data_IF_160387968520
#
_entry.id   IF_160387968520
#
_cell.length_a   1.000
_cell.length_b   1.000
_cell.length_c   1.000
_cell.angle_alpha   90.00
_cell.angle_beta   90.00
_cell.angle_gamma   90.00
#
_symmetry.space_group_name_H-M   'P 1'
#
loop_
_entity.id
_entity.type
_entity.pdbx_description
1 polymer ?
#
# COMPACT_ATOMS: atom_id res chain seq x y z
N UNK A 1 22.33 -12.66 -17.52
CA UNK A 1 21.13 -11.49 -17.82
C UNK A 1 21.41 -10.56 -16.68
N UNK A 2 22.05 -9.48 -17.25
CA UNK A 2 22.00 -8.24 -16.63
C UNK A 2 21.07 -7.54 -16.27
N UNK A 3 20.37 -7.20 -14.49
CA UNK A 3 19.12 -7.06 -14.31
C UNK A 3 18.99 -5.30 -14.42
N UNK A 4 18.30 -5.01 -15.64
CA UNK A 4 17.96 -3.54 -16.04
C UNK A 4 17.48 -2.95 -14.33
N UNK A 5 17.74 -1.41 -14.98
CA UNK A 5 17.29 -1.07 -13.15
C UNK A 5 16.01 -1.08 -12.91
N UNK A 6 15.07 -1.23 -14.61
CA UNK A 6 13.74 -1.32 -14.13
C UNK A 6 13.27 -2.75 -13.73
N UNK A 7 14.01 -3.70 -13.87
CA UNK A 7 13.81 -5.11 -13.31
C UNK A 7 13.81 -4.71 -11.60
N UNK A 8 14.84 -4.05 -11.47
CA UNK A 8 14.88 -3.90 -9.79
C UNK A 8 13.87 -3.08 -9.29
N UNK A 9 13.66 -1.62 -10.15
CA UNK A 9 12.13 -1.41 -9.59
C UNK A 9 11.18 -2.39 -9.47
N UNK A 10 10.79 -3.09 -10.95
CA UNK A 10 10.13 -4.14 -10.39
C UNK A 10 9.44 -5.02 -9.12
N UNK A 11 10.81 -5.63 -9.39
CA UNK A 11 11.51 -6.92 -7.71
C UNK A 11 10.72 -5.98 -6.46
N UNK A 12 11.35 -5.12 -6.39
CA UNK A 12 10.86 -3.70 -5.31
C UNK A 12 8.85 -3.65 -5.04
N UNK A 13 8.53 -3.11 -6.28
CA UNK A 13 7.47 -3.21 -5.98
C UNK A 13 6.34 -4.10 -5.86
N UNK A 14 6.57 -5.46 -6.30
CA UNK A 14 6.10 -6.73 -5.98
C UNK A 14 6.27 -6.97 -4.80
N UNK A 15 7.26 -6.51 -3.98
CA UNK A 15 7.94 -7.35 -2.69
C UNK A 15 7.07 -6.52 -1.81
N UNK A 16 6.97 -5.31 -2.07
CA UNK A 16 6.31 -3.90 -1.18
C UNK A 16 4.45 -4.14 -1.28
N UNK A 17 4.71 -4.39 -2.67
CA UNK A 17 2.66 -4.39 -2.99
C UNK A 17 2.52 -6.17 -2.22
N UNK A 18 3.13 -6.69 -2.25
CA UNK A 18 2.63 -7.95 -1.30
C UNK A 18 2.47 -7.57 0.30
N UNK A 19 3.75 -6.69 0.75
CA UNK A 19 3.39 -6.31 2.53
C UNK A 19 1.97 -5.62 2.69
N UNK A 20 2.30 -3.98 1.73
CA UNK A 20 0.54 -3.73 1.75
C UNK A 20 -0.59 -4.78 1.55
N UNK A 21 -0.63 -5.57 0.58
CA UNK A 21 -1.95 -6.70 1.01
C UNK A 21 -1.61 -7.48 2.06
N UNK A 22 -1.11 -8.00 2.39
CA UNK A 22 -0.96 -8.52 4.11
C UNK A 22 -0.96 -7.72 5.07
N UNK A 23 -0.82 -6.31 4.91
CA UNK A 23 -1.28 -5.56 6.03
C UNK A 23 -2.69 -5.16 6.04
N UNK A 24 -3.05 -5.03 4.81
CA UNK A 24 -4.57 -4.90 4.05
C UNK A 24 -5.40 -5.69 4.73
N UNK A 25 -5.18 -6.99 4.46
CA UNK A 25 -6.02 -8.73 4.82
C UNK A 25 -5.68 -8.58 6.17
N UNK A 26 -5.03 -7.87 6.85
CA UNK A 26 -5.18 -8.23 8.66
C UNK A 26 -5.86 -6.78 9.59
N UNK A 27 -5.54 -5.65 8.51
CA UNK A 27 -6.29 -4.58 8.65
C UNK A 27 -8.52 -5.27 8.71
N UNK A 28 -8.64 -5.93 7.49
CA UNK A 28 -9.65 -5.99 7.17
C UNK A 28 -10.32 -7.18 7.78
N UNK A 29 -9.50 -8.37 8.22
CA UNK A 29 -9.76 -9.04 9.93
C UNK A 29 -9.89 -8.31 11.07
N UNK A 30 -9.23 -7.44 11.34
CA UNK A 30 -9.23 -7.22 13.03
C UNK A 30 -10.63 -6.35 13.14
N UNK A 31 -10.60 -5.69 11.83
CA UNK A 31 -12.07 -4.72 11.33
C UNK A 31 -13.14 -4.71 11.83
N UNK A 32 -13.40 -6.55 11.82
CA UNK A 32 -14.87 -7.28 11.79
C UNK A 32 -15.04 -7.32 13.24
N UNK A 33 -14.13 -7.06 14.38
CA UNK A 33 -14.79 -7.12 15.99
C UNK A 33 -14.92 -8.16 16.08
N UNK A 34 -14.50 -9.28 15.67
CA UNK A 34 -15.12 -10.61 16.01
C UNK A 34 -14.96 -11.17 17.50
N UNK A 35 -16.59 -11.63 17.75
CA UNK A 35 -16.78 -11.93 19.42
C UNK A 35 -16.60 -9.77 20.28
N UNK A 36 -17.04 -9.00 19.25
CA UNK A 36 -17.44 -7.88 19.83
C UNK A 36 -18.29 -8.49 21.01
N UNK A 37 -19.64 -8.83 20.93
CA UNK A 37 -20.45 -9.33 22.14
C UNK A 37 -19.63 -9.72 23.68
N UNK A 38 -18.24 -10.18 23.10
CA UNK A 38 -17.33 -10.84 24.65
C UNK A 38 -15.99 -9.76 25.22
N UNK A 39 -15.96 -9.05 24.17
CA UNK A 39 -14.68 -8.12 24.20
C UNK A 39 -14.91 -7.64 25.92
N UNK A 40 -13.54 -7.26 26.61
CA UNK A 40 -13.67 -6.44 27.06
C UNK A 40 -13.21 -5.20 26.84
N UNK A 41 -13.42 -4.07 27.32
CA UNK A 41 -13.32 -2.51 26.63
C UNK A 41 -11.82 -2.58 26.53
N UNK A 42 -10.65 -2.51 27.53
CA UNK A 42 -9.17 -2.80 27.32
C UNK A 42 -9.35 -3.48 25.99
N UNK A 43 -9.58 -4.71 25.69
CA UNK A 43 -9.16 -5.48 24.42
C UNK A 43 -9.82 -4.69 23.23
N UNK A 44 -10.78 -4.28 23.26
CA UNK A 44 -11.61 -3.34 22.48
C UNK A 44 -10.63 -2.18 22.27
N UNK A 45 -9.98 -1.05 22.60
CA UNK A 45 -8.96 -0.17 22.91
C UNK A 45 -7.89 -0.65 22.14
N UNK A 46 -7.41 -1.98 23.00
CA UNK A 46 -6.22 -2.71 22.03
C UNK A 46 -6.18 -2.67 20.44
N UNK A 47 -7.39 -3.37 19.70
CA UNK A 47 -7.71 -3.24 18.85
C UNK A 47 -8.05 -2.29 17.75
N UNK A 48 -8.53 -0.91 18.69
CA UNK A 48 -8.74 -0.15 17.72
C UNK A 48 -7.23 0.83 17.93
N UNK A 49 -5.98 0.70 18.64
CA UNK A 49 -4.84 0.92 18.28
C UNK A 49 -4.22 0.49 17.27
N UNK A 50 -4.22 -1.40 17.16
CA UNK A 50 -3.69 -1.88 16.51
C UNK A 50 -4.32 -1.68 14.66
N UNK A 51 -5.70 -1.42 14.68
CA UNK A 51 -6.12 -0.95 13.63
C UNK A 51 -5.52 0.21 12.91
N UNK A 52 -5.12 1.24 14.12
CA UNK A 52 -4.81 2.52 13.61
C UNK A 52 -3.11 2.52 13.20
N UNK A 53 -2.61 2.00 13.74
CA UNK A 53 -1.27 1.57 13.58
C UNK A 53 -0.87 0.89 11.82
N UNK A 54 -1.78 -0.17 12.21
CA UNK A 54 -2.09 -0.67 10.30
C UNK A 54 -2.25 0.43 9.43
N UNK A 55 -3.47 1.24 9.46
CA UNK A 55 -3.61 2.36 8.72
C UNK A 55 -2.90 2.96 8.63
N UNK A 56 -1.96 3.38 9.54
CA UNK A 56 -0.48 4.46 9.05
C UNK A 56 0.67 4.02 8.71
N UNK A 57 0.80 2.53 8.72
CA UNK A 57 1.57 1.84 8.07
C UNK A 57 1.36 1.71 6.82
N UNK A 58 -0.05 1.17 6.51
CA UNK A 58 -0.55 1.14 4.78
C UNK A 58 -0.21 2.73 4.13
N UNK A 59 -0.22 3.63 5.01
CA UNK A 59 -0.19 4.97 4.14
C UNK A 59 1.25 5.41 4.21
N UNK A 60 2.06 5.10 5.18
CA UNK A 60 3.39 5.54 4.83
C UNK A 60 3.88 4.36 3.99
N UNK A 61 3.35 3.21 3.65
CA UNK A 61 4.30 2.22 2.35
C UNK A 61 3.75 2.55 1.35
N UNK A 62 2.32 2.96 0.83
CA UNK A 62 1.67 3.48 -0.27
C UNK A 62 2.62 5.11 -0.54
N UNK A 63 2.62 6.08 0.26
CA UNK A 63 3.00 6.78 -0.17
C UNK A 63 4.52 6.62 -0.33
N UNK A 64 5.49 5.74 -0.40
CA UNK A 64 6.97 5.07 -0.85
C UNK A 64 6.66 5.65 -2.34
N UNK A 65 5.49 5.03 -2.76
CA UNK A 65 5.89 4.93 -4.50
C UNK A 65 5.39 6.08 -5.31
N UNK A 66 5.44 7.09 -4.15
CA UNK A 66 4.78 8.42 -4.58
C UNK A 66 6.57 8.94 -4.66
N UNK A 67 7.75 8.61 -3.78
CA UNK A 67 8.51 9.11 -3.09
C UNK A 67 9.70 9.55 -4.66
N UNK A 68 10.19 11.06 -4.45
CA UNK A 68 11.24 11.43 -5.77
C UNK A 68 12.27 12.00 -5.08
N UNK A 69 12.78 11.47 -4.26
CA UNK A 69 14.29 11.17 -3.55
C UNK A 69 15.37 10.55 -3.99
N UNK A 70 16.39 10.30 -3.99
CA UNK A 70 17.34 9.80 -5.07
C UNK A 70 17.36 8.89 -4.49
N UNK A 71 17.86 7.57 -5.46
CA UNK A 71 18.43 6.34 -4.87
C UNK A 71 16.35 5.18 -3.99
N UNK A 72 15.30 6.10 -4.53
CA UNK A 72 14.10 5.11 -3.98
C UNK A 72 13.70 4.34 -4.89
N UNK A 73 12.68 3.39 -4.97
CA UNK A 73 12.36 2.94 -5.87
C UNK A 73 10.70 3.02 -5.61
N UNK A 74 10.21 4.29 -6.67
CA UNK A 74 9.10 5.08 -6.65
C UNK A 74 8.66 4.34 -7.95
N UNK A 75 7.08 5.19 -8.55
CA UNK A 75 6.59 4.76 -9.84
C UNK A 75 7.63 5.54 -10.66
N UNK A 76 7.31 7.37 -10.52
CA UNK A 76 8.44 8.46 -10.36
C UNK A 76 9.39 7.98 -11.08
N UNK A 77 10.58 7.08 -10.38
CA UNK A 77 11.49 6.71 -10.78
C UNK A 77 11.59 5.82 -11.65
N UNK A 78 10.74 4.95 -12.13
CA UNK A 78 10.63 3.75 -12.59
C UNK A 78 9.99 4.20 -14.40
N UNK A 79 9.57 5.75 -14.43
CA UNK A 79 8.99 5.94 -15.33
C UNK A 79 10.18 5.98 -16.46
N UNK A 80 11.14 6.96 -16.48
CA UNK A 80 11.87 6.90 -17.05
C UNK A 80 12.99 5.86 -17.66
N UNK A 81 12.42 5.05 -16.92
CA UNK A 81 13.49 3.69 -17.07
C UNK A 81 12.90 2.71 -17.86
N UNK A 82 11.16 2.67 -18.21
CA UNK A 82 10.36 2.31 -18.90
C UNK A 82 10.38 2.97 -20.84
N UNK A 83 11.32 1.85 -21.69
CA UNK A 83 10.97 1.77 -23.02
C UNK A 83 10.19 2.38 -23.62
N UNK A 84 10.47 3.51 -24.39
CA UNK A 84 9.28 4.14 -25.17
C UNK A 84 8.52 3.48 -26.11
N UNK A 85 9.06 1.68 -26.24
CA UNK A 85 8.37 0.78 -27.12
C UNK A 85 7.57 0.11 -26.42
N UNK A 86 7.60 -0.13 -24.89
CA UNK A 86 6.36 -0.51 -24.44
C UNK A 86 5.04 -0.17 -24.51
N UNK A 87 4.48 -1.03 -24.62
CA UNK A 87 3.20 -0.94 -25.24
C UNK A 87 2.56 -0.40 -24.56
N UNK A 88 2.05 -0.47 -23.27
CA UNK A 88 1.61 0.31 -21.87
C UNK A 88 1.91 1.69 -21.76
N UNK A 89 3.21 2.03 -22.31
CA UNK A 89 3.73 3.13 -21.80
C UNK A 89 2.35 4.37 -21.38
N UNK A 90 1.60 4.90 -22.09
CA UNK A 90 1.31 5.89 -21.92
C UNK A 90 0.23 5.77 -20.80
N UNK A 91 -0.49 4.41 -20.71
CA UNK A 91 -1.77 3.96 -19.72
C UNK A 91 -0.59 3.96 -18.13
N UNK A 92 0.40 3.37 -18.16
CA UNK A 92 1.48 3.55 -16.87
C UNK A 92 1.22 4.81 -16.32
N UNK A 93 2.11 6.35 -17.56
CA UNK A 93 2.23 7.34 -17.21
C UNK A 93 0.58 7.76 -16.47
N UNK A 94 -0.61 7.60 -17.20
CA UNK A 94 -2.22 8.02 -16.51
C UNK A 94 -2.07 7.64 -15.30
N UNK A 95 -2.14 6.10 -15.07
CA UNK A 95 -2.44 5.58 -13.74
C UNK A 95 -1.61 6.01 -13.19
N UNK A 96 -0.12 6.91 -12.95
CA UNK A 96 0.66 6.95 -12.08
C UNK A 96 0.27 8.55 -11.48
N UNK A 97 0.18 9.51 -12.34
CA UNK A 97 -0.40 10.74 -11.85
C UNK A 97 -1.73 10.62 -11.49
N UNK A 98 -2.40 9.44 -11.86
CA UNK A 98 -3.72 9.10 -10.85
C UNK A 98 -3.86 8.77 -9.78
N UNK A 99 -2.81 7.85 -9.28
CA UNK A 99 -2.23 7.46 -8.01
C UNK A 99 -1.47 8.43 -7.21
N UNK A 100 -0.78 9.64 -7.70
CA UNK A 100 -0.45 10.70 -6.99
C UNK A 100 -1.30 11.56 -6.89
N UNK A 101 -2.02 11.59 -7.28
CA UNK A 101 -3.52 12.59 -6.97
C UNK A 101 -4.88 11.80 -6.18
N UNK A 102 -4.60 10.51 -5.66
CA UNK A 102 -5.32 10.24 -4.63
C UNK A 102 -4.54 10.28 -3.55
N UNK A 103 -3.72 10.09 -3.47
CA UNK A 103 -3.29 10.26 -2.11
C UNK A 103 -2.23 11.41 -1.72
N UNK A 104 -2.44 12.96 -2.45
CA UNK A 104 -1.62 13.88 -2.14
C UNK A 104 -2.10 14.73 -0.98
N UNK A 105 -3.98 14.28 -0.89
CA UNK A 105 -4.50 15.16 0.60
C UNK A 105 -4.52 14.44 1.37
N UNK A 106 -3.90 12.96 1.23
CA UNK A 106 -3.50 11.84 2.73
C UNK A 106 -2.31 11.83 3.14
N UNK A 107 -1.23 12.34 2.01
CA UNK A 107 0.25 12.58 2.37
C UNK A 107 0.26 13.75 2.69
N UNK A 108 -0.29 14.76 2.31
CA UNK A 108 0.22 15.80 3.08
C UNK A 108 -0.33 16.23 4.51
N UNK A 109 -1.61 15.95 4.59
CA UNK A 109 -2.07 16.19 6.37
C UNK A 109 -1.85 15.00 7.51
N UNK A 110 -1.80 13.91 6.77
CA UNK A 110 -1.23 12.72 7.74
C UNK A 110 0.59 12.45 8.19
N UNK A 111 0.73 12.19 6.50
CA UNK A 111 2.06 11.83 6.67
C UNK A 111 2.95 12.81 7.19
N UNK A 112 2.81 13.69 6.51
CA UNK A 112 3.95 15.19 6.72
C UNK A 112 3.80 15.54 7.73
N UNK A 113 2.47 16.05 8.27
CA UNK A 113 1.85 17.23 9.18
C UNK A 113 1.80 16.54 10.63
N UNK A 114 1.60 14.82 10.62
CA UNK A 114 1.24 14.19 11.94
C UNK A 114 2.17 12.85 11.93
N UNK A 115 2.80 12.06 11.15
CA UNK A 115 3.47 10.89 11.43
C UNK A 115 5.13 10.98 11.01
N UNK A 116 5.45 11.99 10.45
CA UNK A 116 6.35 12.55 10.24
C UNK A 116 7.36 13.76 10.79
N UNK A 117 6.57 14.45 11.12
CA UNK A 117 6.62 15.59 11.95
C UNK A 117 5.19 15.87 13.04
N UNK A 118 5.74 16.11 14.32
CA UNK A 118 4.70 16.68 15.17
C UNK A 118 5.06 17.96 15.48
N UNK A 119 4.13 19.16 15.46
CA UNK A 119 4.37 20.40 15.57
C UNK A 119 4.16 20.58 16.97
N UNK A 120 5.21 21.44 17.00
CA UNK A 120 5.18 22.48 18.32
C UNK A 120 3.23 22.34 19.05
N UNK A 121 3.18 21.82 20.82
CA UNK A 121 1.87 22.22 21.02
C UNK A 121 0.46 21.09 19.94
N UNK A 122 1.05 20.58 18.97
CA UNK A 122 0.14 19.50 18.86
C UNK A 122 0.23 18.33 19.32
N UNK A 123 -1.27 17.45 19.51
CA UNK A 123 -1.12 16.16 20.06
C UNK A 123 -1.32 15.08 18.58
N UNK A 124 -1.13 14.05 18.73
CA UNK A 124 -1.60 12.65 17.39
C UNK A 124 -2.25 12.03 18.34
N UNK A 125 -2.98 12.21 19.02
CA UNK A 125 -3.98 10.82 20.04
C UNK A 125 -4.65 10.59 19.21
N UNK A 126 -5.09 10.15 17.81
CA UNK A 126 -5.92 9.66 16.48
C UNK A 126 -6.48 8.54 16.77
N UNK A 127 -6.87 7.67 17.50
CA UNK A 127 -7.80 6.61 17.09
C UNK A 127 -8.67 6.50 16.34
N UNK A 128 -9.25 7.48 15.78
CA UNK A 128 -10.12 7.08 14.50
C UNK A 128 -9.88 6.43 13.06
N UNK A 129 -10.16 5.43 12.93
CA UNK A 129 -9.74 4.96 11.76
C UNK A 129 -10.83 5.64 9.89
N UNK A 130 -9.86 6.52 9.62
CA UNK A 130 -10.31 7.22 8.06
C UNK A 130 -10.07 7.05 6.93
N UNK A 131 -9.05 6.21 7.01
CA UNK A 131 -8.81 5.93 4.94
C UNK A 131 -8.84 4.51 4.56
N UNK A 132 -9.60 4.55 3.44
CA UNK A 132 -9.86 3.21 2.64
C UNK A 132 -8.96 3.36 1.66
N UNK A 133 -7.60 2.74 1.70
CA UNK A 133 -6.55 2.60 0.97
C UNK A 133 -7.13 1.27 -0.33
N UNK A 134 -7.93 0.60 0.04
CA UNK A 134 -8.58 -0.35 -1.46
C UNK A 134 -8.56 0.06 -2.75
N UNK A 135 -9.17 1.53 -3.46
CA UNK A 135 -8.75 1.61 -4.26
C UNK A 135 -7.70 1.86 -4.62
N UNK A 136 -6.81 2.80 -3.83
CA UNK A 136 -5.39 2.95 -4.12
C UNK A 136 -4.48 1.82 -4.58
N UNK A 137 -4.30 1.01 -3.59
CA UNK A 137 -3.84 -0.16 -3.74
C UNK A 137 -4.02 -1.09 -4.79
N UNK A 138 -5.75 -1.34 -5.06
CA UNK A 138 -5.95 -1.74 -6.15
C UNK A 138 -5.62 -1.35 -8.19
N UNK A 139 -5.20 0.10 -7.93
CA UNK A 139 -4.43 0.69 -9.15
C UNK A 139 -3.27 0.53 -8.98
N UNK A 140 -2.37 0.65 -7.64
CA UNK A 140 -1.14 0.00 -7.80
C UNK A 140 -0.73 -1.47 -8.26
N UNK A 141 -1.65 -2.25 -7.89
CA UNK A 141 -1.43 -3.57 -8.85
C UNK A 141 -1.93 -3.42 -9.89
N UNK A 142 -2.41 -2.51 -10.81
CA UNK A 142 -2.68 -2.38 -12.22
C UNK A 142 -1.53 -2.00 -12.99
N UNK A 143 -0.83 -1.11 -12.24
CA UNK A 143 0.29 -0.26 -12.61
C UNK A 143 0.77 -1.32 -12.51
N UNK A 144 2.01 -2.00 -11.93
CA UNK A 144 2.47 -2.98 -11.34
C UNK A 144 2.37 -4.31 -12.33
N UNK A 145 1.67 -4.52 -12.71
CA UNK A 145 1.38 -5.54 -14.21
C UNK A 145 1.05 -4.90 -15.50
N UNK A 146 0.77 -3.75 -15.58
CA UNK A 146 1.04 -3.40 -16.76
C UNK A 146 2.72 -2.83 -17.45
N UNK A 147 3.02 -2.60 -15.85
CA UNK A 147 4.96 -2.58 -16.30
C UNK A 147 5.45 -3.68 -16.20
N UNK A 148 4.57 -4.90 -16.26
CA UNK A 148 5.35 -6.19 -15.87
C UNK A 148 5.10 -7.34 -17.40
N UNK A 149 3.73 -6.36 -18.03
CA UNK A 149 3.13 -6.62 -19.03
C UNK A 149 2.61 -8.40 -18.85
N UNK A 150 2.37 -8.49 -17.23
CA UNK A 150 1.88 -9.81 -16.86
C UNK A 150 0.87 -9.75 -16.01
N UNK A 151 -0.15 -10.45 -15.10
CA UNK A 151 -0.87 -10.62 -13.84
C UNK A 151 0.40 -10.87 -12.85
N UNK A 152 0.74 -10.35 -11.83
CA UNK A 152 1.71 -10.61 -10.80
C UNK A 152 0.85 -11.46 -10.07
N UNK A 153 1.43 -12.88 -9.63
CA UNK A 153 0.80 -13.19 -8.17
C UNK A 153 1.25 -12.86 -6.97
N UNK A 154 0.52 -12.31 -6.02
CA UNK A 154 0.75 -12.06 -4.51
C UNK A 154 0.50 -13.27 -3.77
N UNK A 155 0.99 -14.33 -3.83
CA UNK A 155 1.02 -15.72 -2.34
C UNK A 155 1.60 -15.39 -1.59
N UNK A 156 1.09 -15.56 -0.37
CA UNK A 156 1.29 -15.73 0.51
C UNK A 156 1.81 -16.87 1.69
N UNK A 157 2.12 -17.07 2.34
CA UNK A 157 2.64 -17.98 3.42
C UNK A 157 2.59 -17.60 4.98
N UNK A 158 1.01 -18.00 5.64
CA UNK A 158 1.60 -17.64 6.91
C UNK A 158 2.00 -19.27 7.72
N UNK A 159 2.82 -20.19 6.72
CA UNK A 159 2.99 -21.42 7.53
C UNK A 159 3.32 -22.34 6.27
N UNK A 160 3.60 -23.79 6.22
CA UNK A 160 3.66 -24.77 5.73
C UNK A 160 2.88 -25.11 5.03
N UNK A 161 1.29 -24.78 5.60
CA UNK A 161 -0.46 -25.31 5.14
C UNK A 161 -1.18 -24.13 4.60
N UNK A 162 -0.94 -22.67 5.63
CA UNK A 162 -1.87 -21.77 5.10
C UNK A 162 -1.40 -20.93 3.99
N UNK A 163 -1.60 -20.93 2.60
CA UNK A 163 -1.29 -20.16 1.37
C UNK A 163 -2.66 -19.62 1.11
N UNK A 164 -2.27 -18.28 0.74
CA UNK A 164 -2.97 -17.25 0.70
C UNK A 164 -2.62 -16.38 -0.98
N UNK A 165 -3.82 -16.46 -1.57
CA UNK A 165 -3.39 -15.39 -2.85
C UNK A 165 -4.06 -14.04 -2.75
N UNK A 166 -3.05 -13.63 -2.27
CA UNK A 166 -3.67 -12.13 -1.48
C UNK A 166 -4.74 -11.01 -2.43
N UNK A 167 -3.58 -10.98 -3.42
CA UNK A 167 -4.63 -10.40 -4.80
C UNK A 167 -6.33 -10.82 -4.50
N UNK A 168 -6.50 -11.98 -4.43
CA UNK A 168 -8.19 -12.31 -4.43
C UNK A 168 -8.58 -12.06 -2.96
N UNK A 169 -8.20 -11.86 -2.33
CA UNK A 169 -7.99 -11.99 -0.52
C UNK A 169 -8.78 -10.82 -0.23
N UNK A 170 -8.11 -9.63 -1.32
CA UNK A 170 -7.88 -8.11 0.09
C UNK A 170 -8.65 -7.62 -1.80
N UNK A 171 -8.64 -7.75 -2.88
CA UNK A 171 -9.09 -7.08 -3.79
C UNK A 171 -10.11 -7.48 -4.68
N UNK A 172 -10.69 -8.79 -4.31
CA UNK A 172 -12.12 -9.12 -4.68
C UNK A 172 -13.38 -7.75 -4.10
N UNK A 173 -14.21 -7.78 -5.47
CA UNK A 173 -15.24 -6.93 -4.49
C UNK A 173 -16.32 -7.70 -3.77
N UNK A 174 -16.68 -7.71 -3.09
CA UNK A 174 -17.79 -9.14 -2.57
C UNK A 174 -19.24 -8.32 -2.26
#
# INVERSE_FOLDING_TARGET
>A
MNRTTLTKHIDAFKIETLMLLRFQLAFNRILRFENFSQMSRSNYVDQTICLKTIENDLLIRICKFDDDRKGVHSFKKAIPEIPNAHPNKIDIEEKIKLFSKMIAGVKQKRRHEKLAHLKIDAEDNEYEIRYNFIPTIKLMVEIIDLISENKVPYEWSDGQFEKYNLRVEVLRER
#
